data_IF_534076674840
#
_entry.id   IF_534076674840
#
_cell.length_a   1.000
_cell.length_b   1.000
_cell.length_c   1.000
_cell.angle_alpha   90.00
_cell.angle_beta   90.00
_cell.angle_gamma   90.00
#
_symmetry.space_group_name_H-M   'P 1'
#
loop_
_entity.id
_entity.type
_entity.pdbx_description
1 polymer ?
#
# COMPACT_ATOMS: atom_id res chain seq x y z
N UNK A 1 10.07 -9.44 -22.27
CA UNK A 1 9.67 -9.48 -20.55
C UNK A 1 10.79 -10.44 -19.94
N UNK A 2 11.36 -9.60 -18.74
CA UNK A 2 11.81 -10.26 -18.29
C UNK A 2 11.60 -11.59 -16.73
N UNK A 3 10.73 -10.90 -16.35
CA UNK A 3 10.03 -11.42 -15.40
C UNK A 3 8.28 -10.99 -15.54
N UNK A 4 8.19 -12.43 -14.97
CA UNK A 4 6.77 -13.38 -15.39
C UNK A 4 5.82 -12.42 -14.70
N UNK A 5 5.67 -12.06 -13.30
CA UNK A 5 4.78 -10.61 -12.56
C UNK A 5 5.67 -10.05 -13.09
N UNK A 6 4.86 -8.30 -13.41
CA UNK A 6 5.05 -6.64 -13.12
C UNK A 6 5.77 -6.51 -12.23
N UNK A 7 4.55 -7.05 -10.95
CA UNK A 7 5.41 -6.44 -9.64
C UNK A 7 6.42 -6.55 -9.47
N UNK A 8 7.09 -7.73 -9.31
CA UNK A 8 8.50 -8.24 -9.07
C UNK A 8 9.31 -6.90 -9.13
N UNK A 9 9.44 -6.50 -10.70
CA UNK A 9 10.71 -5.47 -11.03
C UNK A 9 10.27 -4.11 -9.75
N UNK A 10 9.01 -3.62 -10.30
CA UNK A 10 8.73 -2.35 -9.37
C UNK A 10 9.24 -2.54 -7.52
N UNK A 11 9.58 -3.82 -6.90
CA UNK A 11 9.21 -4.12 -5.52
C UNK A 11 11.00 -4.47 -5.65
N UNK A 12 11.62 -4.43 -6.60
CA UNK A 12 13.23 -5.01 -6.36
C UNK A 12 13.84 -3.05 -5.71
N UNK A 13 14.74 -3.21 -5.46
CA UNK A 13 15.11 -2.30 -4.83
C UNK A 13 16.67 -1.79 -5.18
N UNK A 14 17.02 -0.59 -5.68
CA UNK A 14 18.42 -0.04 -6.04
C UNK A 14 19.56 -0.26 -5.51
N UNK A 15 20.70 -0.84 -5.78
CA UNK A 15 22.02 -1.54 -4.83
C UNK A 15 22.99 -0.33 -5.16
N UNK A 16 22.38 0.59 -5.56
CA UNK A 16 23.42 2.08 -6.20
C UNK A 16 22.08 3.18 -6.02
N UNK A 17 22.68 4.43 -5.85
CA UNK A 17 21.61 5.58 -6.09
C UNK A 17 21.42 5.17 -7.31
N UNK A 18 20.03 6.35 -7.21
CA UNK A 18 19.25 6.97 -8.52
C UNK A 18 20.23 7.06 -9.80
N UNK A 19 21.06 7.98 -9.57
CA UNK A 19 21.98 8.64 -10.67
C UNK A 19 22.97 7.51 -11.27
N UNK A 20 23.53 7.30 -10.27
CA UNK A 20 24.64 6.21 -10.91
C UNK A 20 23.74 4.86 -11.62
N UNK A 21 22.26 4.62 -11.10
CA UNK A 21 22.01 3.49 -11.48
C UNK A 21 21.34 3.90 -13.06
N UNK A 22 20.66 4.90 -13.41
CA UNK A 22 20.38 6.07 -14.39
C UNK A 22 21.28 5.86 -15.43
N UNK A 23 22.56 6.47 -15.09
CA UNK A 23 24.13 6.04 -15.78
C UNK A 23 24.31 5.15 -16.20
N UNK A 24 24.14 3.98 -15.52
CA UNK A 24 24.89 2.90 -16.01
C UNK A 24 23.56 2.12 -16.81
N UNK A 25 22.39 2.42 -17.33
CA UNK A 25 21.66 1.95 -17.99
C UNK A 25 21.84 2.30 -18.96
N UNK A 26 21.85 4.12 -19.60
CA UNK A 26 22.11 4.78 -20.66
C UNK A 26 23.23 4.19 -20.88
N UNK A 27 24.58 3.71 -20.65
CA UNK A 27 25.60 3.44 -20.92
C UNK A 27 25.70 1.79 -21.74
N UNK A 28 24.32 1.02 -20.99
CA UNK A 28 24.29 -0.31 -21.64
C UNK A 28 23.21 -0.32 -22.92
N UNK A 29 22.42 1.17 -22.90
CA UNK A 29 21.63 1.39 -23.94
C UNK A 29 22.41 1.80 -25.32
N UNK A 30 23.78 2.84 -24.94
CA UNK A 30 24.48 3.57 -25.93
C UNK A 30 25.80 1.95 -26.28
N UNK A 31 25.72 1.17 -25.78
CA UNK A 31 26.95 0.35 -26.15
C UNK A 31 26.35 -0.63 -27.01
N UNK A 32 24.36 -0.74 -27.05
CA UNK A 32 23.91 -1.65 -27.21
C UNK A 32 22.87 -1.02 -28.62
N UNK A 33 23.42 -0.01 -29.02
CA UNK A 33 22.75 1.07 -29.85
C UNK A 33 20.84 0.59 -29.54
N UNK A 34 20.68 0.77 -28.07
CA UNK A 34 19.46 0.74 -27.67
C UNK A 34 18.55 -0.45 -28.22
N UNK A 35 19.55 -1.57 -28.24
CA UNK A 35 18.64 -2.54 -28.44
C UNK A 35 19.30 -4.18 -27.71
N UNK A 36 19.64 -3.70 -25.99
CA UNK A 36 19.96 -4.63 -25.12
C UNK A 36 19.68 -6.19 -25.63
N UNK A 37 20.15 -7.22 -25.25
CA UNK A 37 19.60 -8.90 -25.34
C UNK A 37 19.06 -8.86 -23.97
N UNK A 38 18.04 -9.65 -24.00
CA UNK A 38 17.63 -10.50 -22.25
C UNK A 38 18.56 -10.48 -21.73
N UNK A 39 19.80 -11.04 -21.42
CA UNK A 39 21.09 -11.78 -20.92
C UNK A 39 21.47 -10.36 -20.66
N UNK A 40 21.94 -9.16 -21.46
CA UNK A 40 22.44 -8.09 -21.22
C UNK A 40 21.47 -7.54 -20.48
N UNK A 41 20.35 -7.47 -20.40
CA UNK A 41 19.07 -6.91 -19.41
C UNK A 41 19.36 -6.92 -17.69
N UNK A 42 19.15 -8.84 -17.87
CA UNK A 42 19.48 -10.07 -16.64
C UNK A 42 20.90 -9.34 -15.73
N UNK A 43 21.97 -9.22 -16.93
CA UNK A 43 23.18 -8.77 -15.58
C UNK A 43 22.97 -7.28 -15.35
N UNK A 44 22.44 -6.35 -15.97
CA UNK A 44 21.82 -5.46 -15.74
C UNK A 44 21.60 -5.24 -14.30
N UNK A 45 20.22 -5.69 -14.67
CA UNK A 45 19.55 -6.10 -13.22
C UNK A 45 20.47 -6.69 -12.08
N UNK A 46 20.81 -7.83 -11.77
CA UNK A 46 21.86 -8.95 -11.21
C UNK A 46 22.61 -7.51 -10.66
N UNK A 47 23.49 -6.45 -11.15
CA UNK A 47 24.25 -5.92 -10.99
C UNK A 47 23.78 -4.44 -10.10
N UNK A 48 22.58 -4.15 -10.33
CA UNK A 48 22.09 -3.15 -9.77
C UNK A 48 20.52 -2.92 -9.55
N UNK A 49 20.02 -4.08 -9.10
CA UNK A 49 18.81 -4.12 -8.36
C UNK A 49 18.80 -5.37 -7.31
N UNK A 50 18.07 -5.66 -6.08
CA UNK A 50 18.23 -6.96 -5.27
C UNK A 50 16.79 -6.87 -4.71
N UNK A 51 16.46 -8.04 -4.87
CA UNK A 51 15.18 -8.58 -4.15
C UNK A 51 15.17 -8.88 -2.42
N UNK A 52 16.03 -8.78 -1.92
CA UNK A 52 16.24 -8.28 -0.05
C UNK A 52 15.34 -8.21 0.61
N UNK A 53 14.70 -8.53 1.28
CA UNK A 53 13.46 -8.17 2.13
C UNK A 53 13.64 -6.66 2.67
N UNK A 54 12.88 -5.58 2.21
CA UNK A 54 12.89 -4.46 2.71
C UNK A 54 11.89 -4.43 4.25
N UNK A 55 11.72 -5.51 4.05
CA UNK A 55 10.81 -5.54 5.61
C UNK A 55 11.23 -6.95 6.38
N UNK A 56 11.20 -6.56 7.61
CA UNK A 56 11.54 -7.91 8.91
C UNK A 56 9.89 -8.30 9.40
N UNK A 57 10.47 -9.51 9.65
CA UNK A 57 9.46 -10.79 10.25
C UNK A 57 8.85 -9.64 11.87
N UNK A 58 8.20 -9.56 12.17
CA UNK A 58 7.53 -8.30 13.17
C UNK A 58 6.61 -9.17 14.56
N UNK A 59 6.89 -9.77 15.42
CA UNK A 59 5.97 -10.20 16.59
C UNK A 59 5.14 -8.89 17.12
N UNK A 60 4.49 -8.71 17.16
CA UNK A 60 3.62 -7.64 17.71
C UNK A 60 3.71 -7.74 19.41
N UNK A 61 4.01 -6.86 20.20
CA UNK A 61 4.48 -6.78 21.51
C UNK A 61 2.79 -7.42 22.62
N UNK A 62 1.82 -6.67 22.12
CA UNK A 62 0.29 -7.08 22.41
C UNK A 62 -0.13 -8.10 22.28
N UNK A 63 0.48 -9.24 21.49
CA UNK A 63 -0.08 -10.39 21.11
C UNK A 63 -0.26 -11.36 21.92
N UNK A 64 -1.21 -12.28 22.08
CA UNK A 64 -1.61 -12.92 22.95
C UNK A 64 -1.77 -14.45 22.08
N UNK A 65 -1.33 -15.52 22.77
CA UNK A 65 -1.63 -16.51 22.17
C UNK A 65 -3.26 -17.19 22.74
N UNK A 66 -3.99 -16.45 23.67
CA UNK A 66 -4.84 -16.78 24.08
C UNK A 66 -5.74 -15.64 24.58
N UNK A 67 -6.60 -14.87 23.93
CA UNK A 67 -6.87 -13.65 23.93
C UNK A 67 -8.16 -13.75 24.41
N UNK A 68 -9.11 -12.87 25.82
CA UNK A 68 -10.22 -13.18 25.78
C UNK A 68 -10.88 -13.81 25.41
N UNK A 69 -11.39 -13.07 23.93
CA UNK A 69 -12.80 -13.32 23.26
C UNK A 69 -12.99 -14.87 22.70
N UNK A 70 -11.42 -15.46 23.35
CA UNK A 70 -11.78 -16.94 22.77
C UNK A 70 -12.30 -18.23 23.91
N UNK A 71 -12.15 -17.40 25.06
CA UNK A 71 -13.06 -18.13 25.98
C UNK A 71 -14.41 -17.90 26.34
N UNK A 72 -14.54 -16.67 25.39
CA UNK A 72 -16.03 -16.19 25.03
C UNK A 72 -16.86 -17.33 24.38
N UNK A 73 -16.33 -18.04 23.51
CA UNK A 73 -16.58 -19.32 22.27
C UNK A 73 -16.99 -20.72 22.99
N UNK A 74 -18.06 -20.79 22.97
CA UNK A 74 -18.62 -22.06 23.58
C UNK A 74 -18.34 -23.09 22.99
N UNK A 75 -18.36 -23.11 21.78
CA UNK A 75 -17.99 -24.29 20.72
C UNK A 75 -16.33 -24.39 20.86
N UNK A 76 -15.73 -25.60 20.85
CA UNK A 76 -14.83 -26.23 21.21
C UNK A 76 -14.06 -26.02 19.74
N UNK A 77 -14.74 -26.05 18.35
CA UNK A 77 -14.72 -26.39 16.79
C UNK A 77 -14.37 -25.12 16.32
N UNK A 78 -15.33 -24.00 17.03
CA UNK A 78 -14.96 -22.81 16.88
C UNK A 78 -14.12 -21.85 17.48
N UNK A 79 -13.62 -22.57 18.86
CA UNK A 79 -13.10 -21.68 19.93
C UNK A 79 -11.39 -22.30 19.00
N UNK A 80 -10.95 -23.33 18.38
CA UNK A 80 -10.24 -24.00 17.85
C UNK A 80 -9.80 -22.91 16.64
N UNK A 81 -11.01 -23.13 15.63
CA UNK A 81 -10.74 -21.57 14.32
C UNK A 81 -10.44 -20.21 14.96
N UNK A 82 -11.04 -19.83 15.45
CA UNK A 82 -10.77 -18.45 16.40
C UNK A 82 -9.61 -18.27 16.42
N UNK A 83 -8.90 -19.28 17.62
CA UNK A 83 -7.63 -19.46 18.01
C UNK A 83 -6.57 -19.79 16.41
N UNK A 84 -6.92 -20.21 15.77
CA UNK A 84 -6.11 -20.79 14.51
C UNK A 84 -6.09 -18.98 13.75
N UNK A 85 -7.01 -18.36 13.75
CA UNK A 85 -6.95 -16.71 13.09
C UNK A 85 -6.33 -16.09 13.98
N UNK A 86 -6.14 -15.96 15.49
CA UNK A 86 -5.18 -15.58 16.37
C UNK A 86 -3.96 -15.68 15.98
N UNK A 87 -3.53 -16.48 15.74
CA UNK A 87 -2.29 -17.44 15.64
C UNK A 87 -1.91 -16.88 14.04
N UNK A 88 -2.50 -16.48 13.17
CA UNK A 88 -1.98 -16.37 12.06
C UNK A 88 -1.01 -14.17 12.20
N UNK A 89 -1.73 -13.57 13.40
CA UNK A 89 -1.47 -12.28 13.40
C UNK A 89 -0.05 -12.13 13.03
N UNK A 90 1.18 -12.99 14.23
CA UNK A 90 2.62 -12.79 13.91
C UNK A 90 3.26 -13.58 12.75
N UNK A 91 2.69 -14.37 12.15
CA UNK A 91 2.95 -14.59 10.50
C UNK A 91 2.95 -13.22 9.98
N UNK A 92 1.54 -12.30 9.77
CA UNK A 92 1.73 -11.46 9.02
C UNK A 92 2.09 -10.13 9.48
N UNK A 93 2.73 -10.06 10.77
CA UNK A 93 3.15 -8.51 11.68
C UNK A 93 4.79 -8.72 10.37
N UNK A 94 4.81 -6.87 9.83
CA UNK A 94 6.05 -6.78 9.57
C UNK A 94 6.47 -5.36 10.20
N UNK A 95 7.79 -4.88 10.04
CA UNK A 95 8.62 -3.61 10.19
C UNK A 95 9.73 -3.39 9.47
N UNK A 96 9.53 -2.00 9.05
CA UNK A 96 10.54 -1.41 7.91
C UNK A 96 11.84 -1.64 8.41
N UNK A 97 13.13 -2.31 7.60
CA UNK A 97 14.14 -2.80 7.38
C UNK A 97 14.71 -1.53 8.08
N UNK A 98 15.90 -1.16 9.08
CA UNK A 98 16.52 -0.05 9.22
C UNK A 98 17.02 0.76 7.94
N UNK A 99 17.83 -0.14 7.02
CA UNK A 99 18.65 0.21 6.24
C UNK A 99 17.53 0.77 4.75
N UNK A 100 16.13 0.53 4.85
CA UNK A 100 15.19 1.43 4.20
C UNK A 100 14.55 2.60 4.74
N UNK A 101 15.51 3.45 5.80
CA UNK A 101 15.32 4.30 6.51
C UNK A 101 16.46 5.60 5.51
N UNK A 102 17.52 4.25 6.34
CA UNK A 102 19.19 5.25 5.79
C UNK A 102 19.48 5.51 4.29
N UNK A 103 18.22 4.96 3.40
CA UNK A 103 18.57 5.30 2.05
C UNK A 103 17.42 4.82 1.32
N UNK A 104 15.89 5.63 1.57
CA UNK A 104 14.66 5.69 0.83
C UNK A 104 14.46 6.06 -0.23
N UNK A 105 15.26 6.92 -1.19
CA UNK A 105 15.34 6.66 -2.65
C UNK A 105 15.30 5.94 -3.84
N UNK A 106 15.95 4.70 -3.01
CA UNK A 106 16.60 3.37 -3.13
C UNK A 106 15.44 2.80 -3.56
N UNK A 107 14.28 2.23 -2.61
CA UNK A 107 13.38 1.68 -2.43
C UNK A 107 11.95 2.38 -3.01
N UNK A 108 11.06 1.05 -3.65
CA UNK A 108 9.83 1.81 -3.91
C UNK A 108 8.72 1.45 -2.49
N UNK A 109 9.28 0.76 -1.49
CA UNK A 109 8.48 1.31 -0.15
C UNK A 109 8.68 2.41 0.52
N UNK A 110 7.35 2.89 1.26
CA UNK A 110 7.20 4.18 1.54
C UNK A 110 7.78 3.82 3.10
N UNK A 111 9.27 4.07 4.03
CA UNK A 111 9.06 4.11 5.47
C UNK A 111 8.24 4.47 6.13
N UNK A 112 7.61 3.85 7.22
CA UNK A 112 6.41 3.92 8.10
C UNK A 112 7.49 3.54 9.24
N UNK A 113 7.44 4.17 10.64
CA UNK A 113 7.80 3.89 11.59
C UNK A 113 7.49 3.32 12.76
N UNK A 114 5.47 2.38 12.89
CA UNK A 114 5.50 1.39 13.67
C UNK A 114 5.72 0.44 12.67
N UNK A 115 5.34 -1.16 13.50
CA UNK A 115 5.26 -2.87 13.27
C UNK A 115 3.54 -2.59 12.23
N UNK A 116 3.26 -3.37 11.05
CA UNK A 116 1.90 -3.42 10.87
C UNK A 116 1.67 -4.98 10.38
N UNK A 117 0.59 -5.12 9.76
CA UNK A 117 -0.17 -6.85 9.33
C UNK A 117 -0.10 -6.25 7.94
N UNK A 118 0.14 -7.31 7.81
CA UNK A 118 0.29 -7.60 5.63
C UNK A 118 -1.11 -8.14 5.11
N UNK A 119 -2.05 -8.20 4.23
CA UNK A 119 -2.63 -8.76 3.74
C UNK A 119 -2.47 -10.31 3.67
N UNK A 120 -1.06 -10.62 3.37
CA UNK A 120 -0.50 -11.67 2.96
C UNK A 120 -0.11 -12.00 1.51
N UNK A 121 0.64 -13.57 1.14
CA UNK A 121 0.89 -13.95 0.26
C UNK A 121 1.92 -12.44 -1.07
N UNK A 122 1.72 -12.10 -2.02
CA UNK A 122 2.59 -11.45 -2.69
C UNK A 122 2.51 -10.08 -2.19
N UNK A 123 1.28 -9.49 -1.24
CA UNK A 123 1.12 -8.39 -0.67
C UNK A 123 1.97 -7.98 0.30
N UNK A 124 3.09 -7.31 0.23
CA UNK A 124 3.99 -7.48 1.41
C UNK A 124 4.10 -5.97 1.91
N UNK A 125 3.15 -4.79 1.52
CA UNK A 125 2.78 -3.43 2.07
C UNK A 125 1.92 -3.49 2.43
N UNK A 126 1.48 -1.85 3.68
CA UNK A 126 0.61 -1.68 3.86
C UNK A 126 -0.91 -1.06 2.59
N UNK A 127 -1.88 -2.08 2.63
CA UNK A 127 -2.75 -1.82 2.00
C UNK A 127 -3.83 -0.94 2.59
N UNK A 128 -4.57 0.24 2.00
CA UNK A 128 -5.00 0.99 3.06
C UNK A 128 -6.60 0.27 3.32
N UNK A 129 -7.76 -0.13 2.32
CA UNK A 129 -8.64 -0.50 2.82
C UNK A 129 -8.77 -1.92 3.89
N UNK A 130 -8.01 -2.79 3.19
CA UNK A 130 -7.58 -4.45 3.72
C UNK A 130 -6.71 -3.81 5.44
N UNK A 131 -6.66 -3.06 5.77
CA UNK A 131 -5.86 -2.02 7.07
C UNK A 131 -7.30 -2.12 8.12
N UNK A 132 -8.41 -1.88 7.39
CA UNK A 132 -9.82 -1.44 8.40
C UNK A 132 -10.33 -3.13 9.04
N UNK A 133 -10.58 -4.35 8.10
CA UNK A 133 -10.88 -5.48 8.32
C UNK A 133 -9.92 -6.08 9.54
N UNK A 134 -8.39 -5.55 9.16
CA UNK A 134 -7.23 -5.63 9.86
C UNK A 134 -7.44 -5.51 11.36
N UNK A 135 -7.89 -4.40 11.52
CA UNK A 135 -7.94 -3.43 12.52
C UNK A 135 -9.14 -4.03 13.56
N UNK A 136 -10.02 -4.36 12.95
CA UNK A 136 -11.46 -5.32 13.61
C UNK A 136 -11.00 -6.50 13.90
N UNK A 137 -9.96 -7.19 13.30
CA UNK A 137 -9.76 -8.62 13.61
C UNK A 137 -8.89 -8.57 14.56
N UNK A 138 -7.68 -7.25 15.38
CA UNK A 138 -6.79 -7.13 15.80
C UNK A 138 -7.83 -6.73 17.31
N UNK A 139 -8.32 -5.55 17.41
CA UNK A 139 -9.31 -5.35 18.11
C UNK A 139 -9.82 -6.38 19.00
N UNK A 140 -10.46 -7.10 18.43
CA UNK A 140 -10.70 -8.62 19.15
C UNK A 140 -10.48 -9.40 19.74
N UNK A 141 -8.66 -9.24 19.03
CA UNK A 141 -7.69 -10.20 19.88
C UNK A 141 -7.19 -9.26 21.08
N UNK A 142 -7.53 -8.17 20.95
CA UNK A 142 -7.11 -7.21 22.07
C UNK A 142 -5.83 -6.62 21.88
N UNK A 143 -5.36 -6.52 20.48
CA UNK A 143 -4.34 -5.78 20.25
C UNK A 143 -4.18 -4.70 20.00
N UNK A 144 -4.48 -3.65 20.86
CA UNK A 144 -5.12 -2.13 20.71
C UNK A 144 -3.66 -1.34 20.58
N UNK A 145 -2.78 -1.45 21.04
CA UNK A 145 -0.99 -0.91 20.87
C UNK A 145 -1.10 -0.66 19.66
N UNK A 146 -1.00 -2.53 18.70
CA UNK A 146 -0.60 -2.81 17.46
C UNK A 146 -1.44 -1.89 16.61
N UNK A 147 -3.03 -1.75 16.74
CA UNK A 147 -3.84 -0.98 15.79
C UNK A 147 -3.28 0.58 16.16
N UNK A 148 -3.29 1.22 17.59
CA UNK A 148 -2.79 2.90 17.69
C UNK A 148 -1.54 2.90 15.99
N UNK A 149 -0.38 1.80 16.26
CA UNK A 149 0.79 1.84 15.34
C UNK A 149 0.60 1.93 14.56
N UNK A 150 -0.63 0.86 13.53
CA UNK A 150 -0.96 1.11 12.56
C UNK A 150 -1.32 1.90 11.63
N UNK A 151 -2.95 3.04 12.64
CA UNK A 151 -3.06 4.38 12.40
C UNK A 151 -2.38 5.14 12.14
N UNK A 152 -1.24 5.06 13.20
CA UNK A 152 -0.35 6.30 13.02
C UNK A 152 0.73 6.35 11.86
N UNK A 153 0.73 5.12 11.28
CA UNK A 153 1.40 5.04 9.85
C UNK A 153 0.31 5.02 9.22
N UNK A 154 -0.83 5.01 8.64
CA UNK A 154 -1.42 5.64 8.20
C UNK A 154 -1.69 7.26 7.86
N UNK A 155 -1.94 7.52 9.10
CA UNK A 155 -1.20 9.07 9.63
C UNK A 155 0.00 9.26 9.06
N UNK A 156 0.85 9.19 8.76
CA UNK A 156 2.12 9.56 8.54
C UNK A 156 1.72 9.69 6.82
N UNK A 157 1.46 8.52 6.16
CA UNK A 157 1.29 8.40 4.59
C UNK A 157 0.44 9.78 4.39
N UNK A 158 -0.76 9.66 5.18
CA UNK A 158 -1.68 11.25 5.17
C UNK A 158 -0.66 12.31 4.89
N UNK A 159 0.00 12.75 6.30
CA UNK A 159 0.96 13.41 5.85
C UNK A 159 1.98 14.08 5.09
N UNK A 160 2.55 13.24 4.56
CA UNK A 160 3.83 12.89 3.63
C UNK A 160 2.76 13.18 2.21
N UNK A 161 1.72 12.21 1.92
CA UNK A 161 1.48 12.38 0.57
C UNK A 161 -0.05 13.19 0.22
N UNK A 162 -0.49 13.85 0.80
CA UNK A 162 -1.52 14.90 0.92
C UNK A 162 -2.83 14.09 1.25
N UNK A 163 -2.56 12.28 0.83
CA UNK A 163 -3.70 11.46 1.00
C UNK A 163 -3.26 9.93 1.39
N UNK A 164 -3.96 8.70 2.04
CA UNK A 164 -3.55 7.56 2.24
C UNK A 164 -3.56 6.95 0.76
N UNK A 165 -2.13 6.38 0.26
CA UNK A 165 -2.42 5.99 -0.80
C UNK A 165 -2.56 4.18 -1.08
N UNK A 166 -3.27 3.59 -2.22
CA UNK A 166 -3.62 2.37 -2.14
C UNK A 166 -2.89 1.18 -1.11
N UNK A 167 -1.66 1.28 -1.23
CA UNK A 167 -0.73 1.12 -0.80
C UNK A 167 0.57 1.47 -0.22
N UNK A 168 1.48 1.43 0.47
CA UNK A 168 2.99 2.08 0.98
C UNK A 168 3.51 2.04 0.40
N UNK A 169 3.61 2.48 -0.97
CA UNK A 169 4.53 2.05 -2.11
C UNK A 169 4.33 3.19 -3.09
N UNK A 170 5.58 3.61 -3.48
CA UNK A 170 5.77 5.05 -4.51
C UNK A 170 5.30 4.65 -5.80
N UNK A 171 5.08 4.00 -6.59
CA UNK A 171 3.74 3.72 -7.24
C UNK A 171 2.42 3.39 -7.14
N UNK A 172 1.87 3.76 -6.19
CA UNK A 172 0.81 3.77 -5.51
C UNK A 172 0.54 5.03 -5.47
N UNK A 173 1.27 6.32 -4.97
CA UNK A 173 1.05 8.11 -4.57
C UNK A 173 0.11 8.45 -5.42
N UNK A 174 -0.64 7.74 -6.21
CA UNK A 174 -1.25 8.98 -7.25
C UNK A 174 -2.68 8.60 -7.36
N UNK A 175 -3.10 7.50 -6.66
CA UNK A 175 -4.39 6.66 -5.91
C UNK A 175 -4.81 6.27 -4.52
N UNK A 176 -5.80 6.68 -3.93
CA UNK A 176 -6.11 5.89 -2.71
C UNK A 176 -7.02 4.93 -3.22
N UNK A 177 -7.74 4.50 -2.03
CA UNK A 177 -8.52 3.18 -1.57
C UNK A 177 -9.99 3.92 -0.78
N UNK A 178 -11.08 3.39 -1.07
CA UNK A 178 -12.31 3.46 0.22
C UNK A 178 -11.45 3.80 1.57
N UNK A 179 -11.81 5.44 1.78
CA UNK A 179 -11.49 6.25 2.68
C UNK A 179 -12.40 5.69 4.35
N UNK A 180 -11.26 5.15 4.77
CA UNK A 180 -11.32 4.53 5.81
C UNK A 180 -11.02 4.97 7.31
N UNK A 181 -10.04 5.77 7.10
CA UNK A 181 -9.25 6.13 8.82
C UNK A 181 -10.21 6.96 9.31
N UNK A 182 -11.10 7.43 8.94
CA UNK A 182 -12.29 8.11 10.18
C UNK A 182 -12.49 6.76 11.43
N UNK A 183 -13.08 6.09 10.40
CA UNK A 183 -13.70 4.73 10.72
C UNK A 183 -12.58 3.64 11.93
N UNK A 184 -11.58 3.86 11.37
CA UNK A 184 -10.41 3.31 12.10
C UNK A 184 -10.14 3.96 13.44
N UNK A 185 -10.01 4.85 13.51
CA UNK A 185 -9.86 5.78 14.65
C UNK A 185 -11.32 5.65 15.64
N UNK A 186 -12.38 5.45 14.45
CA UNK A 186 -13.50 5.09 15.54
C UNK A 186 -13.40 4.04 16.22
N UNK A 187 -13.34 3.12 15.53
CA UNK A 187 -13.17 1.61 16.11
C UNK A 187 -12.13 1.92 17.67
N UNK A 188 -10.98 1.92 17.54
CA UNK A 188 -9.58 2.22 17.97
C UNK A 188 -10.12 2.63 19.33
N UNK A 189 -11.01 4.29 19.53
CA UNK A 189 -11.58 5.06 20.67
C UNK A 189 -11.99 4.33 20.87
N UNK A 190 -13.19 3.50 20.25
CA UNK A 190 -14.09 2.96 20.89
C UNK A 190 -14.11 1.93 21.78
N UNK A 191 -13.00 1.37 21.75
CA UNK A 191 -12.24 0.14 22.53
C UNK A 191 -11.54 0.83 23.46
N UNK A 192 -10.68 1.22 23.39
CA UNK A 192 -9.01 1.91 23.63
C UNK A 192 -9.61 3.04 25.15
N UNK A 193 -10.71 3.55 24.74
CA UNK A 193 -11.24 4.66 25.17
C UNK A 193 -9.56 5.85 25.17
N UNK A 194 -8.88 5.59 24.43
CA UNK A 194 -7.54 6.98 24.23
C UNK A 194 -8.06 8.31 23.37
N UNK A 195 -9.14 8.99 24.14
CA UNK A 195 -9.37 10.32 23.63
C UNK A 195 -8.33 11.16 23.28
N UNK A 196 -6.92 11.21 24.31
CA UNK A 196 -5.90 11.94 23.51
C UNK A 196 -5.52 11.42 22.22
N UNK A 197 -5.38 10.13 21.69
CA UNK A 197 -5.30 9.84 20.53
C UNK A 197 -6.29 10.77 19.55
N UNK A 198 -7.24 10.57 19.57
CA UNK A 198 -8.20 11.12 18.76
C UNK A 198 -8.03 12.87 18.81
N UNK A 199 -8.10 13.25 19.74
CA UNK A 199 -7.54 14.75 20.00
C UNK A 199 -6.49 15.17 18.75
N UNK A 200 -5.25 14.00 19.17
CA UNK A 200 -3.67 14.34 18.58
C UNK A 200 -3.98 14.14 17.21
N UNK A 201 -4.96 13.92 16.60
CA UNK A 201 -5.14 13.20 15.01
C UNK A 201 -6.34 13.78 14.49
N UNK A 202 -7.48 14.48 14.83
CA UNK A 202 -8.33 14.76 14.42
C UNK A 202 -8.09 15.81 13.54
N UNK A 203 -7.30 16.80 13.35
CA UNK A 203 -6.64 17.43 12.15
C UNK A 203 -6.36 16.55 11.04
N UNK A 204 -6.10 15.51 10.90
CA UNK A 204 -5.23 14.66 10.14
C UNK A 204 -6.37 14.04 9.45
N UNK A 205 -7.75 13.55 9.83
CA UNK A 205 -9.25 13.18 9.93
C UNK A 205 -9.39 14.19 8.69
N UNK A 206 -9.56 15.50 9.16
CA UNK A 206 -10.37 16.44 8.74
C UNK A 206 -9.21 16.85 7.04
N UNK A 207 -8.27 16.60 6.92
CA UNK A 207 -7.32 16.39 5.79
C UNK A 207 -7.63 15.49 5.16
N UNK A 208 -7.70 14.64 5.36
CA UNK A 208 -8.18 13.01 4.52
C UNK A 208 -9.65 13.54 4.21
N UNK A 209 -10.59 14.20 4.59
CA UNK A 209 -11.63 14.25 4.10
C UNK A 209 -11.44 15.82 3.19
N UNK A 210 -10.78 16.19 2.93
CA UNK A 210 -10.48 17.60 2.62
C UNK A 210 -9.69 16.98 0.90
N UNK A 211 -9.17 16.39 1.15
CA UNK A 211 -8.34 15.50 0.01
C UNK A 211 -9.45 15.22 -1.18
N UNK A 212 -10.68 14.02 -0.58
CA UNK A 212 -11.40 13.78 -1.17
C UNK A 212 -12.65 14.82 -1.63
N UNK A 213 -12.99 15.61 -0.74
CA UNK A 213 -14.04 17.19 -1.26
C UNK A 213 -13.43 17.91 -2.82
N UNK A 214 -11.77 17.91 -2.38
CA UNK A 214 -11.27 18.57 -3.30
C UNK A 214 -10.73 17.99 -4.31
N UNK A 215 -10.45 16.88 -4.94
CA UNK A 215 -9.77 15.88 -5.45
C UNK A 215 -10.93 14.91 -6.04
N UNK A 216 -11.96 14.33 -5.91
CA UNK A 216 -12.34 13.47 -6.15
C UNK A 216 -13.98 14.02 -6.47
N UNK A 217 -14.51 15.29 -5.94
CA UNK A 217 -15.98 15.80 -6.49
C UNK A 217 -15.81 15.76 -7.84
N UNK A 218 -17.08 15.23 -8.26
CA UNK A 218 -17.82 15.14 -9.67
C UNK A 218 -19.08 16.12 -9.94
N UNK A 219 -19.75 16.90 -10.53
CA UNK A 219 -21.00 17.37 -10.60
C UNK A 219 -21.59 16.95 -11.89
N UNK A 220 -22.62 16.72 -12.26
CA UNK A 220 -23.27 16.09 -13.38
C UNK A 220 -24.68 15.99 -13.18
N UNK A 221 -25.66 16.56 -14.68
CA UNK A 221 -26.81 16.59 -14.73
C UNK A 221 -27.52 15.81 -14.78
N UNK A 222 -28.50 15.16 -14.42
CA UNK A 222 -29.70 14.30 -14.69
C UNK A 222 -30.82 14.28 -14.55
N UNK A 223 -31.28 14.77 -15.61
CA UNK A 223 -33.19 15.48 -15.88
C UNK A 223 -33.20 16.86 -15.55
N UNK A 224 -32.54 17.88 -15.34
CA UNK A 224 -32.15 19.15 -14.93
C UNK A 224 -32.53 19.43 -13.47
N UNK A 225 -31.68 18.19 -12.91
CA UNK A 225 -30.80 18.62 -11.80
C UNK A 225 -29.11 18.15 -11.58
N UNK A 226 -28.34 18.59 -10.79
CA UNK A 226 -27.03 18.93 -10.67
C UNK A 226 -27.40 18.09 -9.61
N UNK A 227 -26.14 17.34 -9.05
CA UNK A 227 -25.69 16.42 -8.58
C UNK A 227 -24.26 16.46 -8.14
N UNK A 228 -23.95 16.38 -7.12
CA UNK A 228 -22.12 16.58 -7.19
C UNK A 228 -22.11 15.37 -5.81
N UNK A 229 -20.89 14.28 -6.38
CA UNK A 229 -20.66 13.36 -5.63
C UNK A 229 -19.05 13.22 -5.77
N UNK A 230 -19.02 12.27 -4.69
CA UNK A 230 -16.89 11.77 -4.77
C UNK A 230 -17.15 10.72 -6.22
N UNK A 231 -16.43 10.47 -6.70
CA UNK A 231 -15.76 8.82 -7.63
C UNK A 231 -14.87 8.76 -7.07
N UNK A 232 -14.32 7.05 -7.54
CA UNK A 232 -12.28 7.12 -7.46
C UNK A 232 -12.24 7.60 -9.13
N UNK A 233 -11.03 8.23 -8.76
CA UNK A 233 -10.34 8.86 -9.73
C UNK A 233 -8.95 9.18 -9.81
N UNK A 234 -8.06 8.58 -10.26
CA UNK A 234 -6.46 8.59 -10.54
C UNK A 234 -6.06 8.69 -11.85
N UNK A 235 -5.95 9.87 -12.74
CA UNK A 235 -5.50 10.48 -13.68
C UNK A 235 -4.32 10.33 -14.15
N UNK A 236 -3.44 9.38 -13.70
CA UNK A 236 -1.94 9.29 -13.53
C UNK A 236 -1.65 9.04 -15.20
N UNK A 237 -0.74 9.18 -16.07
CA UNK A 237 -0.78 8.86 -17.36
C UNK A 237 -0.13 7.54 -17.23
N UNK A 238 -0.24 6.68 -18.40
CA UNK A 238 0.49 5.78 -18.79
C UNK A 238 -0.48 4.36 -17.78
N UNK A 239 0.14 3.30 -18.49
CA UNK A 239 0.14 2.34 -17.18
C UNK A 239 0.51 1.07 -16.35
N UNK A 240 -0.23 0.88 -15.17
CA UNK A 240 0.25 1.06 -13.54
C UNK A 240 1.90 0.22 -13.54
N UNK A 241 2.79 0.82 -12.91
CA UNK A 241 4.41 0.06 -13.06
C UNK A 241 3.89 -1.18 -12.42
N UNK A 242 3.00 -2.06 -11.38
CA UNK A 242 3.26 -3.18 -10.72
C UNK A 242 2.27 -3.96 -11.60
N UNK A 243 1.50 -3.18 -12.83
CA UNK A 243 1.09 -4.41 -14.05
C UNK A 243 0.95 -3.99 -15.67
N UNK A 244 2.23 -3.55 -15.29
CA UNK A 244 2.93 -2.33 -16.57
C UNK A 244 2.55 -3.18 -18.25
N UNK A 245 3.01 -4.19 -17.84
CA UNK A 245 2.61 -5.47 -19.34
C UNK A 245 1.52 -5.78 -19.51
N UNK A 246 0.94 -6.16 -18.72
CA UNK A 246 -0.62 -6.50 -18.34
C UNK A 246 -1.58 -5.23 -19.47
N UNK A 247 -1.76 -3.93 -18.49
CA UNK A 247 -2.19 -2.88 -18.85
C UNK A 247 -1.73 -2.27 -20.26
N UNK A 248 -0.68 -2.07 -20.85
CA UNK A 248 -0.22 -1.93 -22.12
C UNK A 248 -0.68 -2.87 -23.19
N UNK A 249 -0.37 -3.96 -22.89
CA UNK A 249 -0.69 -5.02 -23.92
C UNK A 249 -2.76 -4.88 -23.90
N UNK A 250 -3.04 -4.38 -22.95
CA UNK A 250 -5.00 -4.57 -22.90
C UNK A 250 -5.17 -3.41 -24.03
N UNK A 251 -4.44 -2.13 -23.55
CA UNK A 251 -4.93 -0.83 -24.17
C UNK A 251 -4.49 -0.99 -25.42
N UNK A 252 -3.76 -2.00 -26.52
CA UNK A 252 -3.22 -1.71 -27.55
C UNK A 252 -4.74 -2.06 -28.39
N UNK A 253 -5.47 -2.27 -27.88
CA UNK A 253 -7.41 -2.23 -28.49
C UNK A 253 -7.25 -1.02 -29.29
N UNK A 254 -7.09 -0.15 -28.52
CA UNK A 254 -7.34 1.44 -28.93
C UNK A 254 -6.69 2.38 -29.90
N UNK A 255 -6.92 2.36 -30.92
CA UNK A 255 -5.86 3.20 -31.79
C UNK A 255 -5.62 4.84 -31.43
N UNK A 256 -6.93 5.36 -30.89
CA UNK A 256 -6.71 6.42 -30.41
C UNK A 256 -6.04 6.83 -28.94
N UNK A 257 -5.09 7.88 -28.47
CA UNK A 257 -4.21 7.75 -27.77
C UNK A 257 -4.59 8.12 -26.11
N UNK A 258 -6.14 9.36 -26.75
CA UNK A 258 -7.22 9.98 -25.27
C UNK A 258 -7.60 8.55 -25.07
N UNK A 259 -7.84 7.83 -25.88
CA UNK A 259 -8.96 6.23 -25.28
C UNK A 259 -7.99 5.41 -24.71
N UNK A 260 -6.94 5.36 -24.83
CA UNK A 260 -5.91 4.53 -24.38
C UNK A 260 -5.50 5.10 -23.07
N UNK A 261 -5.50 6.51 -22.64
CA UNK A 261 -5.34 7.14 -21.59
C UNK A 261 -6.51 7.18 -20.43
N UNK A 262 -7.83 7.41 -20.85
CA UNK A 262 -8.94 7.06 -20.43
C UNK A 262 -8.87 5.84 -19.36
N UNK A 263 -8.61 4.44 -20.73
CA UNK A 263 -8.42 3.33 -20.11
C UNK A 263 -7.47 3.15 -19.29
N UNK A 264 -6.42 3.73 -19.37
CA UNK A 264 -5.82 3.60 -17.80
C UNK A 264 -6.11 3.95 -16.68
N UNK A 265 -6.84 5.25 -17.06
CA UNK A 265 -7.24 6.07 -15.77
C UNK A 265 -8.15 5.12 -15.10
N UNK A 266 -9.30 4.08 -16.00
CA UNK A 266 -10.35 2.96 -15.29
C UNK A 266 -9.68 2.26 -14.90
N UNK A 267 -9.04 1.93 -15.23
CA UNK A 267 -8.01 0.78 -14.15
C UNK A 267 -7.15 0.99 -12.83
N UNK A 268 -7.43 2.03 -12.82
CA UNK A 268 -6.42 2.64 -11.50
C UNK A 268 -7.26 2.89 -10.53
#
# INVERSE_FOLDING_TARGET
RIFSDSKTFVDLHMKKDENSTITAFDELLKNTNNSPTNEQIKEFLDNYFDSSSELEDWTPLDYSPNPPFLSTIRDETLRNFGKNINDIWPTLGRRVNQKLFENPDQYSLIPVDNGFIIPGGRFKELYYWDTYWIIEGLLVSGMRDTVKGVIANLIQLLKKLGHIPNGSRWYYQQRSQPPLLSAMVSLYVRESKDIDFLKQNINALEEELEYWLDTQLITFNVNDRAYTLLRYYAPSEGPRPESYYEDYKDAQIFDNPDRKQEFYTDIK
#
